data_IF_533030205103
#
_entry.id   IF_533030205103
#
_cell.length_a   1.000
_cell.length_b   1.000
_cell.length_c   1.000
_cell.angle_alpha   90.00
_cell.angle_beta   90.00
_cell.angle_gamma   90.00
#
_symmetry.space_group_name_H-M   'P 1'
#
loop_
_entity.id
_entity.type
_entity.pdbx_description
1 polymer ?
#
# COMPACT_ATOMS: atom_id res chain seq x y z
N UNK A 1 -13.78 6.09 -3.61
CA UNK A 1 -14.38 6.75 -4.61
C UNK A 1 -15.06 6.14 -6.05
N UNK A 2 -13.42 5.93 -6.56
CA UNK A 2 -13.84 5.02 -7.76
C UNK A 2 -13.74 3.90 -7.90
N UNK A 3 -12.22 3.16 -6.86
CA UNK A 3 -12.67 1.62 -6.26
C UNK A 3 -13.18 0.99 -5.59
N UNK A 4 -13.31 0.15 -5.55
CA UNK A 4 -13.89 -0.83 -4.40
C UNK A 4 -13.69 -0.06 -3.06
N UNK A 5 -12.42 -0.07 -2.33
CA UNK A 5 -12.04 0.23 -1.02
C UNK A 5 -11.81 -1.21 -0.43
N UNK A 6 -11.83 -2.37 -1.41
CA UNK A 6 -11.65 -3.83 -0.78
C UNK A 6 -10.21 -3.95 -1.75
N UNK A 7 -8.96 -3.29 -1.30
CA UNK A 7 -8.01 -3.62 -2.25
C UNK A 7 -7.21 -5.63 -1.75
N UNK A 8 -6.95 -6.21 -2.58
CA UNK A 8 -6.01 -7.35 -2.45
C UNK A 8 -4.59 -7.45 -2.83
N UNK A 9 -4.17 -8.22 -2.01
CA UNK A 9 -2.58 -8.84 -2.48
C UNK A 9 -2.59 -9.63 -3.73
N UNK A 10 -1.99 -9.20 -4.67
CA UNK A 10 -1.57 -9.46 -5.94
C UNK A 10 0.25 -10.71 -5.86
N UNK A 11 0.52 -9.83 -5.28
CA UNK A 11 1.92 -10.27 -5.05
C UNK A 11 2.96 -10.06 -4.05
N UNK A 12 3.72 -10.79 -3.75
CA UNK A 12 4.35 -11.09 -2.62
C UNK A 12 6.32 -10.80 -3.29
N UNK A 13 6.99 -10.44 -2.70
CA UNK A 13 8.50 -10.43 -3.40
C UNK A 13 9.09 -10.09 -2.12
N UNK A 14 10.01 -11.20 -2.33
CA UNK A 14 11.56 -11.35 -1.30
C UNK A 14 12.56 -11.01 -1.75
N UNK A 15 13.23 -10.02 -0.73
CA UNK A 15 14.23 -9.37 -1.14
C UNK A 15 15.48 -9.55 -0.48
N UNK A 16 15.08 -10.23 1.05
CA UNK A 16 16.56 -10.84 1.67
C UNK A 16 15.21 -11.64 2.51
N UNK A 17 16.22 -13.21 3.00
CA UNK A 17 15.66 -13.64 4.07
C UNK A 17 15.26 -12.92 5.17
N UNK A 18 14.42 -13.61 5.62
CA UNK A 18 13.71 -13.22 7.12
C UNK A 18 14.96 -13.24 8.24
N UNK A 19 14.93 -12.46 8.64
CA UNK A 19 16.33 -12.67 10.02
C UNK A 19 15.72 -13.00 11.13
N UNK A 20 14.46 -13.62 11.18
CA UNK A 20 13.69 -14.00 12.41
C UNK A 20 12.99 -15.43 12.79
N UNK A 21 13.30 -16.02 13.63
CA UNK A 21 12.39 -17.45 13.53
C UNK A 21 10.98 -16.70 14.34
N UNK A 22 10.06 -17.38 13.44
CA UNK A 22 8.36 -16.99 13.94
C UNK A 22 7.97 -18.78 14.48
N UNK A 23 8.08 -19.00 15.93
CA UNK A 23 7.33 -20.14 16.00
C UNK A 23 6.50 -20.82 15.61
N UNK A 24 6.67 -22.02 15.08
CA UNK A 24 5.80 -23.23 14.44
C UNK A 24 6.19 -22.86 13.01
N UNK A 25 6.74 -21.62 12.36
CA UNK A 25 6.87 -21.93 10.56
C UNK A 25 8.10 -22.88 10.57
N UNK A 26 7.67 -24.00 9.69
CA UNK A 26 8.51 -24.60 8.76
C UNK A 26 9.43 -23.50 7.63
N UNK A 27 10.91 -22.90 8.26
CA UNK A 27 11.23 -22.38 7.46
C UNK A 27 12.38 -22.64 5.76
N UNK A 28 11.53 -24.01 5.74
CA UNK A 28 11.94 -25.21 4.48
C UNK A 28 11.32 -24.82 3.25
N UNK A 29 10.89 -23.82 3.25
CA UNK A 29 9.87 -24.03 1.87
C UNK A 29 9.15 -22.92 1.38
N UNK A 30 8.75 -21.58 1.87
CA UNK A 30 8.41 -20.21 0.96
C UNK A 30 8.58 -18.97 1.88
N UNK A 31 9.53 -18.32 1.38
CA UNK A 31 9.47 -16.85 1.45
C UNK A 31 8.86 -15.81 1.68
N UNK A 32 7.92 -15.97 0.87
CA UNK A 32 6.60 -14.83 0.22
C UNK A 32 5.48 -16.01 1.20
N UNK A 33 5.75 -16.83 2.03
CA UNK A 33 4.95 -16.64 3.10
C UNK A 33 5.02 -15.91 4.64
N UNK A 34 6.26 -16.01 4.89
CA UNK A 34 7.22 -15.74 5.34
C UNK A 34 7.16 -14.15 5.83
N UNK A 35 7.27 -13.34 4.72
CA UNK A 35 7.38 -12.05 4.51
C UNK A 35 5.74 -11.73 4.27
N UNK A 36 4.47 -12.46 4.23
CA UNK A 36 3.05 -11.90 4.38
C UNK A 36 2.93 -12.14 5.88
N UNK A 37 3.65 -13.32 6.78
CA UNK A 37 2.83 -13.43 8.02
C UNK A 37 3.29 -12.43 9.22
N UNK A 38 4.92 -11.88 8.53
CA UNK A 38 5.31 -10.53 9.56
C UNK A 38 4.64 -9.55 9.18
N UNK A 39 4.59 -9.57 8.08
CA UNK A 39 3.64 -7.99 7.24
C UNK A 39 2.27 -8.53 8.32
N UNK A 40 1.56 -9.38 8.59
CA UNK A 40 0.47 -9.82 9.11
C UNK A 40 0.27 -9.42 10.55
N UNK A 41 1.27 -9.53 11.33
CA UNK A 41 1.64 -9.24 12.43
C UNK A 41 1.81 -8.17 12.76
N UNK A 42 2.67 -7.12 11.89
CA UNK A 42 2.64 -5.82 12.54
C UNK A 42 1.26 -5.23 11.32
N UNK A 43 0.56 -5.69 11.07
CA UNK A 43 -0.74 -4.51 10.28
C UNK A 43 -1.90 -5.65 11.02
N UNK A 44 -1.70 -6.21 11.87
CA UNK A 44 -2.71 -7.23 12.78
C UNK A 44 -3.79 -5.84 13.48
N UNK A 45 -3.10 -5.29 14.19
CA UNK A 45 -4.08 -4.02 14.77
C UNK A 45 -4.46 -2.71 14.08
N UNK A 46 -4.13 -2.78 12.98
CA UNK A 46 -4.18 -1.34 11.87
C UNK A 46 -5.63 -1.71 11.42
N UNK A 47 -6.23 -0.39 11.39
CA UNK A 47 -7.87 0.03 10.67
C UNK A 47 -7.52 0.16 9.02
N UNK A 48 -6.29 -0.08 8.57
CA UNK A 48 -6.52 0.47 7.49
C UNK A 48 -6.68 -0.49 6.43
N UNK A 49 -7.33 0.63 5.26
CA UNK A 49 -7.90 -0.77 3.91
C UNK A 49 -6.54 -2.03 3.66
N UNK A 50 -5.43 -1.26 3.59
CA UNK A 50 -4.28 -2.14 3.22
C UNK A 50 -3.96 -2.89 3.98
N UNK A 51 -3.38 -2.78 5.24
CA UNK A 51 -3.59 -3.64 6.53
C UNK A 51 -4.84 -5.14 6.58
N UNK A 52 -5.67 -4.62 6.10
CA UNK A 52 -6.73 -5.36 6.48
C UNK A 52 -6.68 -6.81 5.84
N UNK A 53 -6.12 -5.99 4.21
CA UNK A 53 -6.17 -6.97 3.32
C UNK A 53 -4.87 -7.82 3.20
N UNK A 54 -3.84 -7.55 3.84
CA UNK A 54 -2.47 -8.35 4.21
C UNK A 54 -2.97 -9.15 4.78
N UNK A 55 -3.50 -9.09 6.07
CA UNK A 55 -4.35 -9.61 7.18
C UNK A 55 -5.41 -10.81 7.09
N UNK A 56 -5.82 -10.59 6.10
CA UNK A 56 -6.68 -11.47 5.16
C UNK A 56 -6.50 -12.53 4.38
N UNK A 57 -5.15 -12.00 3.47
CA UNK A 57 -4.65 -13.15 2.57
C UNK A 57 -3.64 -13.76 3.31
N UNK A 58 -3.05 -13.71 4.63
CA UNK A 58 -2.13 -14.72 5.43
C UNK A 58 -3.30 -15.91 6.12
N UNK A 59 -4.62 -15.28 6.30
CA UNK A 59 -5.53 -16.04 6.95
C UNK A 59 -5.82 -17.33 6.18
N UNK A 60 -6.33 -16.39 4.52
CA UNK A 60 -6.48 -17.32 3.45
C UNK A 60 -5.88 -18.29 3.00
N UNK A 61 -4.37 -18.26 3.75
CA UNK A 61 -3.30 -18.75 3.30
C UNK A 61 -2.78 -20.15 4.48
N UNK A 62 -3.87 -19.87 5.56
CA UNK A 62 -3.83 -20.63 7.07
C UNK A 62 -2.75 -19.79 7.58
N UNK A 63 -1.95 -18.93 7.14
CA UNK A 63 -0.64 -18.31 8.15
C UNK A 63 -1.20 -18.57 9.76
N UNK A 64 -0.13 -18.72 10.62
CA UNK A 64 0.02 -17.58 12.02
C UNK A 64 -0.33 -16.23 12.28
N UNK A 65 -1.20 -15.47 12.67
CA UNK A 65 -0.93 -14.07 12.97
C UNK A 65 -0.80 -14.23 14.38
N UNK A 66 0.48 -13.82 15.01
CA UNK A 66 0.36 -13.58 16.63
C UNK A 66 0.37 -12.25 16.56
N UNK A 67 -0.02 -12.20 17.50
CA UNK A 67 -0.19 -10.59 18.50
C UNK A 67 1.05 -10.19 18.81
N UNK A 68 1.58 -8.61 18.28
CA UNK A 68 2.61 -7.56 18.57
C UNK A 68 2.86 -7.11 19.91
N UNK A 69 3.94 -7.34 20.62
CA UNK A 69 3.97 -6.94 21.80
C UNK A 69 3.39 -5.39 22.06
N UNK A 70 3.93 -4.35 20.96
CA UNK A 70 3.69 -3.07 20.69
C UNK A 70 3.21 -2.94 19.20
N UNK A 71 2.59 -1.90 19.00
CA UNK A 71 2.26 -1.40 17.64
C UNK A 71 2.00 0.13 17.39
N UNK A 72 2.34 0.53 16.20
CA UNK A 72 2.44 2.34 16.58
C UNK A 72 2.30 2.22 14.37
N UNK A 73 0.97 3.17 14.63
CA UNK A 73 0.69 3.17 13.26
C UNK A 73 1.09 5.26 13.03
N UNK A 74 1.44 5.04 12.07
CA UNK A 74 1.85 6.27 11.42
C UNK A 74 1.01 6.59 10.21
N UNK A 75 0.42 7.88 10.18
CA UNK A 75 -0.80 7.65 9.26
C UNK A 75 -0.20 8.44 8.05
N UNK A 76 -0.59 7.80 6.92
CA UNK A 76 -0.38 7.98 5.62
C UNK A 76 1.35 7.54 5.16
N UNK A 77 1.92 6.31 6.25
CA UNK A 77 3.08 5.74 5.62
C UNK A 77 3.38 4.64 6.60
N UNK A 78 2.26 3.82 6.95
CA UNK A 78 2.58 2.43 7.46
C UNK A 78 2.69 2.12 8.98
N UNK A 79 2.85 1.03 9.33
CA UNK A 79 2.82 0.71 11.03
C UNK A 79 4.38 0.01 11.25
N UNK A 80 4.61 -0.01 12.28
CA UNK A 80 5.65 -0.33 13.35
C UNK A 80 4.96 -1.11 14.59
N UNK A 81 5.59 -2.35 14.65
CA UNK A 81 5.21 -3.52 15.62
C UNK A 81 6.33 -4.19 16.08
N UNK A 82 6.68 -4.38 16.99
CA UNK A 82 7.56 -5.05 18.02
C UNK A 82 7.15 -6.71 18.34
N UNK A 83 7.78 -7.59 17.60
CA UNK A 83 7.31 -8.90 17.73
C UNK A 83 8.78 -9.64 18.10
N UNK A 84 8.47 -10.63 19.63
CA UNK A 84 9.73 -11.13 19.97
C UNK A 84 11.43 -10.28 20.02
N UNK A 85 10.91 -9.05 20.37
CA UNK A 85 12.16 -8.74 20.51
C UNK A 85 12.42 -7.98 19.20
N UNK A 86 12.05 -7.92 18.11
CA UNK A 86 12.19 -7.52 16.70
C UNK A 86 11.06 -6.33 15.99
N UNK A 87 12.22 -5.22 15.92
CA UNK A 87 11.10 -4.57 15.19
C UNK A 87 10.81 -4.49 13.98
N UNK A 88 9.41 -5.06 13.67
CA UNK A 88 9.06 -4.84 12.01
C UNK A 88 8.10 -3.74 11.74
N UNK A 89 8.63 -3.41 10.33
CA UNK A 89 8.33 -2.18 10.07
C UNK A 89 7.33 -2.04 8.87
N UNK A 90 6.21 -1.95 8.31
CA UNK A 90 5.23 -1.63 7.23
C UNK A 90 4.82 -0.69 6.83
N UNK A 91 5.21 -0.29 5.38
CA UNK A 91 4.91 0.57 5.03
C UNK A 91 5.72 0.99 3.62
N UNK A 92 5.26 2.24 3.22
CA UNK A 92 5.72 3.02 1.85
C UNK A 92 7.23 3.73 1.96
N UNK A 93 7.71 4.02 0.73
CA UNK A 93 9.29 4.36 1.39
C UNK A 93 9.52 5.05 1.86
N UNK A 94 8.41 6.66 2.18
CA UNK A 94 9.31 7.62 2.82
C UNK A 94 8.97 7.04 4.55
N UNK A 95 8.09 5.76 4.95
CA UNK A 95 8.53 5.37 6.39
C UNK A 95 9.53 4.78 6.24
N UNK A 96 9.73 4.29 5.24
CA UNK A 96 11.70 3.15 5.04
C UNK A 96 12.56 4.40 5.24
N UNK A 97 12.35 5.48 5.03
CA UNK A 97 13.30 6.21 4.33
C UNK A 97 13.55 7.03 6.06
N UNK A 98 12.07 7.19 7.05
CA UNK A 98 12.16 8.18 7.95
C UNK A 98 13.41 6.67 9.23
N UNK A 99 13.01 5.87 8.69
CA UNK A 99 13.70 4.70 9.69
C UNK A 99 15.03 4.41 9.07
N UNK A 100 15.37 4.85 8.15
CA UNK A 100 16.92 5.09 7.54
C UNK A 100 17.22 3.65 6.96
N UNK A 101 15.97 2.78 6.59
CA UNK A 101 16.19 1.87 5.42
C UNK A 101 16.27 1.76 4.42
N UNK A 102 17.52 1.60 4.00
CA UNK A 102 17.89 1.49 2.26
C UNK A 102 16.66 0.86 1.67
N UNK A 103 16.10 1.40 0.45
CA UNK A 103 15.03 0.52 -0.67
C UNK A 103 15.79 0.53 -1.51
N UNK A 104 16.74 0.97 -2.04
CA UNK A 104 17.41 0.75 -3.36
C UNK A 104 17.85 -0.49 -3.98
N UNK A 105 17.52 -1.71 -3.45
CA UNK A 105 17.84 -2.61 -3.77
C UNK A 105 16.54 -3.41 -4.62
N UNK A 106 15.93 -2.45 -3.97
CA UNK A 106 14.16 -2.81 -4.19
C UNK A 106 13.86 -2.18 -5.40
N UNK A 107 14.24 -0.66 -5.49
CA UNK A 107 13.74 0.40 -6.55
C UNK A 107 12.94 -0.08 -7.79
N UNK A 108 13.50 -1.17 -8.64
CA UNK A 108 13.29 -2.12 -10.15
C UNK A 108 11.68 -2.51 -9.58
N UNK A 109 12.01 -3.61 -8.58
CA UNK A 109 10.26 -4.00 -8.07
C UNK A 109 9.38 -3.35 -7.64
N UNK A 110 9.27 -2.29 -7.05
CA UNK A 110 8.50 -1.15 -6.94
C UNK A 110 8.15 -0.51 -7.80
N UNK A 111 8.76 -0.27 -8.84
CA UNK A 111 8.55 0.71 -10.04
C UNK A 111 7.71 -0.32 -10.70
N UNK A 112 8.33 -1.63 -11.14
CA UNK A 112 7.53 -2.50 -11.45
C UNK A 112 6.31 -2.25 -11.12
N UNK A 113 5.81 -2.57 -9.91
CA UNK A 113 4.24 -2.85 -9.30
C UNK A 113 3.67 -1.16 -9.18
N UNK A 114 4.22 -0.14 -9.50
CA UNK A 114 3.51 0.62 -9.20
C UNK A 114 3.14 1.46 -10.91
N UNK A 115 4.06 0.75 -12.04
CA UNK A 115 3.37 1.01 -13.42
C UNK A 115 2.52 0.03 -13.69
N UNK A 116 2.19 -1.35 -12.99
CA UNK A 116 1.05 -1.85 -12.98
C UNK A 116 -0.46 -1.75 -12.31
N UNK A 117 -0.14 -0.13 -11.87
CA UNK A 117 -1.17 0.07 -10.90
C UNK A 117 -1.75 -0.15 -9.52
N UNK A 118 -0.44 -0.90 -8.62
CA UNK A 118 -0.42 -1.87 -7.76
C UNK A 118 0.25 -0.59 -6.76
N UNK A 119 0.03 -0.56 -5.46
CA UNK A 119 0.74 0.45 -4.09
C UNK A 119 1.78 -1.16 -3.82
N UNK A 120 2.87 -0.32 -3.55
CA UNK A 120 4.12 -1.48 -3.34
C UNK A 120 3.97 -1.12 -1.69
N UNK A 121 4.03 -1.60 -0.93
CA UNK A 121 4.05 -1.91 0.52
C UNK A 121 5.51 -2.29 1.00
N UNK A 122 6.41 -2.34 1.63
CA UNK A 122 7.78 -2.78 2.18
C UNK A 122 7.66 -2.84 3.89
N UNK A 123 8.12 -3.92 3.35
CA UNK A 123 8.61 -4.76 4.73
C UNK A 123 9.79 -4.76 5.34
N UNK A 124 10.06 -4.27 6.83
CA UNK A 124 11.34 -4.73 6.88
C UNK A 124 11.58 -4.61 8.28
N UNK A 125 12.33 -6.00 8.75
CA UNK A 125 12.69 -6.13 9.75
C UNK A 125 13.97 -5.64 10.60
N UNK A 126 14.02 -5.46 11.82
CA UNK A 126 15.72 -4.96 12.46
C UNK A 126 16.39 -4.22 10.85
N UNK A 127 15.57 -2.92 11.06
CA UNK A 127 16.38 -2.47 9.59
C UNK A 127 16.67 -2.80 8.35
N UNK A 128 16.60 -3.77 8.43
CA UNK A 128 16.71 -5.10 6.91
C UNK A 128 15.08 -5.07 6.31
N UNK A 129 15.39 -4.55 4.86
CA UNK A 129 14.20 -4.69 4.26
C UNK A 129 14.33 -6.32 3.51
N UNK A 130 13.06 -6.73 4.02
CA UNK A 130 12.85 -8.26 3.43
C UNK A 130 12.13 -8.88 2.62
N UNK A 131 11.28 -7.72 2.32
CA UNK A 131 10.00 -8.12 1.50
C UNK A 131 9.24 -7.02 0.61
N UNK A 132 8.58 -6.99 -0.22
CA UNK A 132 7.30 -6.30 -1.01
C UNK A 132 6.74 -6.74 -1.09
N UNK A 133 5.21 -6.17 -0.76
CA UNK A 133 3.98 -6.48 -0.53
C UNK A 133 3.23 -5.44 -1.91
N UNK A 134 2.93 -6.71 -3.43
CA UNK A 134 1.99 -5.91 -3.93
C UNK A 134 0.35 -5.39 -3.87
N UNK A 135 -0.29 -4.80 -3.71
CA UNK A 135 -1.94 -4.53 -3.33
C UNK A 135 -2.33 -3.62 -4.63
N UNK A 136 -3.73 -4.25 -5.06
CA UNK A 136 -4.51 -3.75 -6.31
C UNK A 136 -5.80 -3.40 -5.45
N UNK A 137 -6.68 -2.33 -5.97
CA UNK A 137 -7.82 -1.97 -5.49
C UNK A 137 -8.49 -1.80 -6.70
N UNK A 138 -9.00 -2.68 -7.16
CA UNK A 138 -9.70 -2.40 -8.46
C UNK A 138 -10.58 -1.50 -8.86
N UNK A 139 -11.23 -1.14 -9.90
CA UNK A 139 -11.83 0.37 -10.06
C UNK A 139 -13.30 -0.33 -9.89
N UNK A 140 -14.71 0.53 -9.48
CA UNK A 140 -15.63 0.03 -9.79
C UNK A 140 -16.06 -0.43 -11.00
N UNK A 141 -16.82 -1.33 -11.60
CA UNK A 141 -17.47 -2.01 -12.53
C UNK A 141 -17.96 -0.96 -13.53
N UNK A 142 -18.81 0.18 -12.90
CA UNK A 142 -19.83 0.72 -13.49
C UNK A 142 -18.49 2.92 -13.58
N UNK A 143 -17.38 2.80 -12.89
CA UNK A 143 -16.34 3.72 -12.85
C UNK A 143 -16.21 4.65 -14.21
N UNK A 144 -15.48 3.56 -15.10
CA UNK A 144 -15.55 4.55 -16.54
C UNK A 144 -16.52 4.44 -17.25
N UNK A 145 -17.52 4.40 -17.40
CA UNK A 145 -18.89 4.77 -17.99
C UNK A 145 -19.50 5.99 -17.51
N UNK A 146 -19.40 5.78 -15.87
CA UNK A 146 -19.90 7.32 -15.23
C UNK A 146 -18.82 8.21 -15.31
N UNK A 147 -17.35 7.99 -15.74
CA UNK A 147 -16.37 9.15 -15.88
C UNK A 147 -16.90 9.47 -17.40
N UNK A 148 -16.97 8.55 -18.60
CA UNK A 148 -16.97 8.93 -19.66
C UNK A 148 -18.22 9.84 -19.90
N UNK A 149 -19.63 9.58 -19.12
CA UNK A 149 -20.37 10.50 -19.54
C UNK A 149 -20.33 11.48 -18.62
N UNK A 150 -19.67 11.87 -17.35
CA UNK A 150 -18.73 13.16 -17.11
C UNK A 150 -18.41 13.74 -18.10
N UNK A 151 -17.88 13.24 -18.63
CA UNK A 151 -16.33 13.88 -20.01
C UNK A 151 -17.48 14.56 -20.94
N UNK A 152 -18.42 13.76 -20.98
CA UNK A 152 -19.25 14.49 -22.73
C UNK A 152 -20.11 15.62 -21.88
N UNK A 153 -20.51 15.48 -20.66
CA UNK A 153 -21.18 16.66 -20.48
C UNK A 153 -20.06 18.42 -20.12
N UNK A 154 -19.20 17.70 -20.72
CA UNK A 154 -17.77 18.88 -20.24
C UNK A 154 -17.45 18.70 -18.61
N UNK A 155 -17.59 18.47 -17.64
CA UNK A 155 -16.92 18.39 -16.94
C UNK A 155 -15.56 17.74 -16.82
N UNK A 156 -14.91 18.61 -16.34
CA UNK A 156 -13.37 17.96 -16.14
C UNK A 156 -13.41 17.32 -14.79
N UNK A 157 -12.60 16.03 -14.98
CA UNK A 157 -12.44 15.26 -14.08
C UNK A 157 -11.42 15.21 -13.60
N UNK A 158 -10.95 16.12 -12.14
CA UNK A 158 -9.42 15.25 -11.17
C UNK A 158 -9.36 14.53 -10.29
N UNK A 159 -8.47 13.53 -10.05
CA UNK A 159 -8.50 12.39 -9.48
C UNK A 159 -7.36 13.04 -8.09
N UNK A 160 -7.97 12.85 -6.95
CA UNK A 160 -7.26 13.03 -5.66
C UNK A 160 -6.94 11.92 -4.59
N UNK A 161 -5.87 11.83 -4.72
CA UNK A 161 -4.98 10.01 -4.60
C UNK A 161 -4.34 10.61 -3.10
N UNK A 162 -3.88 9.70 -2.06
CA UNK A 162 -3.00 9.36 -1.47
C UNK A 162 -2.30 8.30 -1.80
N UNK A 163 -2.26 7.73 -2.92
CA UNK A 163 -1.58 7.14 -3.68
C UNK A 163 -0.01 7.36 -4.29
N UNK A 164 0.77 7.20 -4.58
CA UNK A 164 2.05 7.47 -5.30
C UNK A 164 1.52 8.35 -6.99
N UNK A 165 2.28 8.95 -6.93
CA UNK A 165 2.46 9.43 -8.93
C UNK A 165 2.27 8.64 -9.64
N UNK A 166 3.35 7.26 -10.14
CA UNK A 166 3.02 6.37 -10.97
C UNK A 166 1.73 5.43 -10.87
N UNK A 167 1.46 4.71 -9.44
CA UNK A 167 -0.11 4.45 -9.39
C UNK A 167 -1.15 4.80 -9.31
N UNK A 168 -1.50 5.99 -9.40
CA UNK A 168 -2.19 6.98 -9.77
C UNK A 168 -2.14 7.36 -11.14
N UNK A 169 -1.10 7.45 -11.65
CA UNK A 169 -0.96 8.05 -13.37
C UNK A 169 -1.46 6.83 -14.06
N UNK A 170 -1.24 5.33 -13.54
CA UNK A 170 -1.60 3.95 -14.22
C UNK A 170 -3.45 3.92 -14.20
N UNK A 171 -3.37 4.01 -12.64
CA UNK A 171 -5.04 4.13 -12.86
C UNK A 171 -6.45 5.20 -13.53
N UNK A 172 -5.64 6.59 -13.53
CA UNK A 172 -5.90 7.60 -14.08
C UNK A 172 -5.85 7.40 -15.87
N UNK A 173 -5.48 7.15 -16.42
CA UNK A 173 -4.68 6.80 -18.00
C UNK A 173 -5.75 5.26 -17.99
N UNK A 174 -6.10 4.32 -17.18
CA UNK A 174 -7.12 3.39 -17.72
C UNK A 174 -8.43 3.93 -17.62
N UNK A 175 -8.77 4.95 -16.50
CA UNK A 175 -10.30 5.67 -16.51
C UNK A 175 -10.04 6.75 -16.87
N UNK A 176 -9.71 7.11 -18.31
CA UNK A 176 -9.40 8.53 -18.65
C UNK A 176 -9.52 9.70 -17.91
N UNK A 177 -9.18 9.46 -16.88
CA UNK A 177 -8.72 10.90 -15.74
C UNK A 177 -7.98 11.68 -16.39
N UNK A 178 -8.30 13.37 -16.42
CA UNK A 178 -7.71 14.32 -17.47
C UNK A 178 -6.43 14.81 -16.13
N UNK A 179 -6.82 15.00 -15.26
CA UNK A 179 -5.65 15.52 -13.74
C UNK A 179 -5.46 14.85 -12.85
N UNK A 180 -4.59 14.46 -12.36
CA UNK A 180 -4.33 13.98 -11.03
C UNK A 180 -3.63 14.60 -10.15
N UNK A 181 -3.91 14.77 -9.33
CA UNK A 181 -2.83 15.05 -7.69
C UNK A 181 -2.70 13.95 -6.90
N UNK A 182 -1.75 13.95 -7.01
CA UNK A 182 -0.96 12.26 -6.10
C UNK A 182 -0.71 12.76 -4.73
N UNK A 183 0.24 11.65 -3.98
CA UNK A 183 0.58 11.84 -2.57
C UNK A 183 0.17 12.44 -2.11
N UNK A 184 -1.26 12.73 -1.83
CA UNK A 184 -1.56 13.77 -1.09
C UNK A 184 -2.25 13.24 0.50
N UNK A 185 -1.91 14.04 1.74
CA UNK A 185 -2.03 13.25 2.66
C UNK A 185 -3.70 13.67 3.07
N UNK A 186 -3.77 12.45 4.36
CA UNK A 186 -5.13 13.11 4.12
C UNK A 186 -5.55 14.52 4.80
N UNK A 187 -4.58 15.12 6.15
CA UNK A 187 -4.98 16.30 6.16
C UNK A 187 -4.98 17.59 5.53
N UNK A 188 -4.39 17.10 4.02
CA UNK A 188 -4.12 18.53 2.92
C UNK A 188 -5.29 18.24 1.79
N UNK A 189 -6.08 17.22 1.61
CA UNK A 189 -6.98 16.85 0.79
C UNK A 189 -7.92 18.31 0.56
N UNK A 190 -8.62 19.09 1.90
CA UNK A 190 -8.84 20.09 2.25
C UNK A 190 -8.66 21.10 1.46
N UNK A 191 -7.40 21.80 1.57
CA UNK A 191 -6.65 22.40 1.18
C UNK A 191 -7.13 22.36 -0.16
N UNK A 192 -6.28 21.33 -1.02
CA UNK A 192 -6.06 20.95 -2.36
C UNK A 192 -7.64 21.39 -3.10
N UNK A 193 -8.44 20.91 -2.41
CA UNK A 193 -10.14 21.04 -2.75
C UNK A 193 -10.02 22.64 -2.82
N UNK A 194 -9.65 23.37 -1.59
CA UNK A 194 -9.53 24.89 -1.44
C UNK A 194 -9.37 25.45 -3.04
N UNK A 195 -7.88 25.44 -3.35
CA UNK A 195 -6.87 25.58 -4.52
C UNK A 195 -7.76 25.24 -5.72
N UNK A 196 -8.14 24.13 -5.97
CA UNK A 196 -9.34 23.41 -7.26
C UNK A 196 -10.12 24.62 -7.17
N UNK A 197 -10.89 25.13 -6.21
CA UNK A 197 -12.21 26.20 -6.15
C UNK A 197 -11.55 27.42 -6.71
N UNK A 198 -10.57 27.93 -6.02
CA UNK A 198 -10.21 29.18 -6.34
C UNK A 198 -9.48 29.21 -7.57
N UNK A 199 -9.21 28.19 -8.25
CA UNK A 199 -9.42 28.06 -9.60
C UNK A 199 -10.33 28.27 -10.31
N UNK A 200 -11.48 28.36 -10.35
CA UNK A 200 -12.79 28.27 -10.45
C UNK A 200 -13.32 27.16 -10.62
N UNK A 201 -13.06 26.29 -10.27
CA UNK A 201 -14.00 25.05 -10.13
C UNK A 201 -14.82 24.10 -9.39
N UNK A 202 -15.99 23.76 -9.76
CA UNK A 202 -17.01 23.86 -8.86
C UNK A 202 -17.20 22.19 -8.30
#
# INVERSE_FOLDING_TARGET
>A
TLTQGTPQVTDVLTIKPVPIVIDGIDNSNNSQNEILEIASIAEKNSEHPLAKAIVKKATQLSLSIREPSEFIATPGRGAMAVYNGNNIIVGNQSQMKDEGIDTKIAEESILKLQNEGKTAVLVAVNKDLVGIIGLLDTPKAGAKIALAKLKSSGIEIVMLTGDNERTAATIAKDLAIDRVIADVMPSDKVEVIKKLQQEGKK
#
